data_IF_556809131807
#
_entry.id   IF_556809131807
#
_cell.length_a   1.000
_cell.length_b   1.000
_cell.length_c   1.000
_cell.angle_alpha   90.00
_cell.angle_beta   90.00
_cell.angle_gamma   90.00
#
_symmetry.space_group_name_H-M   'P 1'
#
loop_
_entity.id
_entity.type
_entity.pdbx_description
1 polymer ?
#
# COMPACT_ATOMS: atom_id res chain seq x y z
N UNK A 1 3.49 27.81 3.30
CA UNK A 1 4.48 26.73 1.88
C UNK A 1 3.75 25.69 2.55
N UNK A 2 2.96 24.85 1.09
CA UNK A 2 2.19 24.17 1.27
C UNK A 2 3.08 22.48 0.68
N UNK A 3 3.46 21.87 1.84
CA UNK A 3 3.46 20.44 1.59
C UNK A 3 4.83 19.87 0.56
N UNK A 4 5.77 19.24 0.73
CA UNK A 4 7.21 19.11 0.36
C UNK A 4 6.80 17.14 1.32
N UNK A 5 5.71 17.26 2.16
CA UNK A 5 5.39 15.56 2.37
C UNK A 5 4.95 14.63 1.58
N UNK A 6 5.51 14.77 0.73
CA UNK A 6 5.81 13.34 -0.23
C UNK A 6 5.04 12.08 0.82
N UNK A 7 4.18 11.53 1.19
CA UNK A 7 3.69 11.04 2.10
C UNK A 7 5.12 9.84 2.74
N UNK A 8 5.73 9.83 3.38
CA UNK A 8 6.64 8.54 3.99
C UNK A 8 6.02 7.66 4.35
N UNK A 9 4.40 7.15 4.64
CA UNK A 9 4.17 5.99 4.58
C UNK A 9 3.57 6.04 2.40
N UNK A 10 3.32 6.89 2.17
CA UNK A 10 3.00 5.90 0.46
C UNK A 10 4.43 5.57 0.19
N UNK A 11 5.62 6.54 -0.04
CA UNK A 11 6.92 6.07 -0.19
C UNK A 11 7.31 5.07 0.65
N UNK A 12 7.39 4.50 1.53
CA UNK A 12 7.01 3.32 1.95
C UNK A 12 6.18 2.45 1.92
N UNK A 13 5.02 2.44 1.38
CA UNK A 13 4.33 1.18 0.65
C UNK A 13 4.47 1.03 -0.45
N UNK A 14 5.64 2.18 -1.48
CA UNK A 14 5.70 1.77 -2.90
C UNK A 14 6.56 0.91 -2.90
N UNK A 15 7.82 1.40 -1.92
CA UNK A 15 8.90 0.90 -2.12
C UNK A 15 8.76 -0.62 -1.24
N UNK A 16 7.86 -0.63 -0.25
CA UNK A 16 7.46 -2.38 -0.26
C UNK A 16 7.17 -2.81 -1.10
N UNK A 17 6.10 -2.24 -1.87
CA UNK A 17 5.75 -2.67 -3.51
C UNK A 17 6.68 -3.47 -4.23
N UNK A 18 7.30 -2.49 -4.98
CA UNK A 18 8.52 -2.84 -5.65
C UNK A 18 9.17 -4.02 -5.69
N UNK A 19 9.46 -3.96 -4.37
CA UNK A 19 10.68 -5.15 -3.75
C UNK A 19 9.45 -6.47 -3.22
N UNK A 20 8.66 -6.19 -3.17
CA UNK A 20 7.89 -7.57 -3.22
C UNK A 20 7.64 -8.07 -4.48
N UNK A 21 7.26 -7.45 -5.72
CA UNK A 21 7.09 -7.88 -7.24
C UNK A 21 8.79 -8.15 -7.31
N UNK A 22 9.24 -7.81 -7.06
CA UNK A 22 11.40 -7.87 -7.51
C UNK A 22 11.56 -9.61 -7.08
N UNK A 23 10.81 -9.44 -5.47
CA UNK A 23 11.08 -11.12 -5.11
C UNK A 23 10.50 -11.95 -5.49
N UNK A 24 9.63 -11.91 -5.96
CA UNK A 24 8.52 -12.46 -6.54
C UNK A 24 8.84 -12.93 -8.20
N UNK A 25 8.95 -12.15 -8.41
CA UNK A 25 9.82 -12.14 -9.49
C UNK A 25 10.99 -13.15 -9.97
N UNK A 26 11.98 -12.92 -8.83
CA UNK A 26 13.02 -13.57 -8.38
C UNK A 26 12.77 -15.24 -8.63
N UNK A 27 11.87 -15.67 -7.63
CA UNK A 27 11.66 -17.05 -7.02
C UNK A 27 10.87 -17.19 -8.56
N UNK A 28 10.19 -16.65 -9.30
CA UNK A 28 9.60 -17.31 -10.41
C UNK A 28 10.24 -17.79 -11.65
N UNK A 29 11.70 -16.62 -11.95
CA UNK A 29 12.39 -16.97 -12.85
C UNK A 29 13.36 -18.52 -12.34
N UNK A 30 13.64 -18.41 -11.02
CA UNK A 30 14.63 -19.55 -10.17
C UNK A 30 13.78 -20.59 -10.24
N UNK A 31 12.04 -20.56 -10.31
CA UNK A 31 11.08 -22.12 -10.50
C UNK A 31 11.00 -22.22 -11.89
N UNK A 32 11.48 -21.79 -12.83
CA UNK A 32 10.99 -21.65 -14.45
C UNK A 32 9.78 -21.67 -15.02
N UNK A 33 9.09 -21.18 -13.57
CA UNK A 33 7.45 -20.66 -13.81
C UNK A 33 7.12 -19.40 -14.81
N UNK A 34 8.34 -18.74 -15.01
CA UNK A 34 8.35 -17.59 -16.09
C UNK A 34 9.22 -17.35 -17.22
N UNK A 35 8.79 -17.12 -18.86
CA UNK A 35 10.13 -17.34 -19.92
C UNK A 35 10.65 -15.92 -19.54
N UNK A 36 12.16 -16.07 -20.06
CA UNK A 36 12.86 -14.94 -19.68
C UNK A 36 12.61 -14.01 -20.26
N UNK A 37 11.71 -13.93 -21.52
CA UNK A 37 11.23 -12.42 -21.60
C UNK A 37 9.93 -11.72 -21.16
N UNK A 38 9.20 -12.88 -20.82
CA UNK A 38 7.97 -11.93 -19.75
C UNK A 38 8.96 -11.74 -18.67
N UNK A 39 9.00 -11.79 -17.79
CA UNK A 39 10.56 -11.51 -16.65
C UNK A 39 11.02 -10.36 -17.07
N UNK A 40 11.42 -10.21 -18.20
CA UNK A 40 12.35 -8.97 -18.61
C UNK A 40 11.04 -7.85 -18.82
N UNK A 41 10.31 -8.35 -19.24
CA UNK A 41 8.82 -6.90 -19.66
C UNK A 41 7.91 -7.09 -18.33
N UNK A 42 8.50 -8.13 -17.79
CA UNK A 42 7.46 -7.37 -15.97
C UNK A 42 8.39 -6.46 -15.25
N UNK A 43 9.75 -6.52 -15.43
CA UNK A 43 10.67 -5.90 -14.49
C UNK A 43 10.93 -4.78 -15.37
N UNK A 44 10.40 -4.52 -16.45
CA UNK A 44 10.22 -2.92 -17.19
C UNK A 44 9.25 -2.31 -16.69
N UNK A 45 8.15 -2.97 -16.82
CA UNK A 45 6.85 -2.12 -16.36
C UNK A 45 6.66 -1.59 -15.20
N UNK A 46 7.20 -2.99 -14.42
CA UNK A 46 7.39 -2.35 -12.99
C UNK A 46 8.26 -1.01 -12.46
N UNK A 47 9.60 -0.66 -13.37
CA UNK A 47 10.41 0.24 -13.32
C UNK A 47 9.88 1.63 -13.73
N UNK A 48 9.45 1.42 -14.93
CA UNK A 48 8.35 2.23 -15.51
C UNK A 48 7.02 2.98 -14.71
N UNK A 49 6.31 2.27 -14.07
CA UNK A 49 4.91 2.33 -13.70
C UNK A 49 5.71 3.24 -12.42
N UNK A 50 6.86 2.36 -11.37
CA UNK A 50 6.73 2.80 -9.97
C UNK A 50 6.94 4.53 -9.62
N UNK A 51 7.67 5.20 -11.25
CA UNK A 51 7.67 6.62 -10.93
C UNK A 51 6.44 7.52 -10.94
N UNK A 52 5.61 6.50 -11.66
CA UNK A 52 4.39 7.15 -12.51
C UNK A 52 3.27 7.30 -11.25
N UNK A 53 3.52 6.55 -9.99
CA UNK A 53 2.33 6.16 -9.17
C UNK A 53 2.42 7.60 -8.01
N UNK A 54 1.58 7.53 -7.66
CA UNK A 54 0.58 9.07 -7.00
C UNK A 54 0.22 8.90 -5.85
N UNK A 55 -0.34 7.81 -5.67
CA UNK A 55 -1.05 7.20 -4.42
C UNK A 55 -0.90 5.68 -4.43
N UNK A 56 -1.61 5.15 -3.31
CA UNK A 56 -1.93 3.93 -3.17
C UNK A 56 -3.17 2.81 -4.17
N UNK A 57 -3.91 4.19 -4.58
CA UNK A 57 -5.17 2.96 -5.65
C UNK A 57 -4.22 3.34 -7.44
N UNK A 58 -3.18 4.12 -7.55
CA UNK A 58 -2.50 3.63 -8.89
C UNK A 58 -1.66 1.98 -8.47
N UNK A 59 -0.88 1.78 -7.52
CA UNK A 59 -0.39 0.57 -6.93
C UNK A 59 -1.11 -0.29 -7.11
N UNK A 60 -2.63 -0.21 -6.22
CA UNK A 60 -3.81 -1.87 -7.09
C UNK A 60 -4.03 -1.58 -7.64
N UNK A 61 -3.99 -0.16 -8.78
CA UNK A 61 -4.42 -0.93 -9.89
C UNK A 61 -3.47 -1.63 -10.83
N UNK A 62 -1.90 -1.26 -10.55
CA UNK A 62 -1.08 -1.79 -11.14
C UNK A 62 -0.46 -3.49 -10.89
N UNK A 63 -0.61 -3.35 -9.69
CA UNK A 63 -0.74 -5.04 -8.83
C UNK A 63 -1.89 -5.81 -9.36
N UNK A 64 -2.98 -4.91 -9.49
CA UNK A 64 -4.16 -6.16 -10.07
C UNK A 64 -4.13 -6.28 -11.82
N UNK A 65 -3.41 -5.50 -12.39
CA UNK A 65 -3.45 -6.03 -14.24
C UNK A 65 -2.12 -6.75 -14.10
N UNK A 66 -1.39 -6.38 -13.44
CA UNK A 66 0.17 -7.79 -13.30
C UNK A 66 -0.57 -9.44 -12.53
N UNK A 67 -1.23 -9.08 -11.77
CA UNK A 67 -2.15 -10.00 -11.63
C UNK A 67 -2.67 -10.75 -12.45
N UNK A 68 -3.40 -9.96 -12.68
CA UNK A 68 -4.33 -11.00 -14.24
C UNK A 68 -3.05 -11.45 -15.07
N UNK A 69 -2.36 -10.81 -15.72
CA UNK A 69 -1.01 -11.27 -16.10
C UNK A 69 -0.40 -12.29 -15.93
N UNK A 70 0.11 -12.35 -14.83
CA UNK A 70 1.50 -12.99 -14.13
C UNK A 70 0.33 -13.80 -12.86
N UNK A 71 -0.07 -14.87 -12.53
CA UNK A 71 -0.77 -15.17 -11.34
C UNK A 71 0.11 -15.40 -10.50
N UNK A 72 1.16 -15.80 -10.25
CA UNK A 72 2.07 -15.68 -9.01
C UNK A 72 1.75 -14.54 -8.21
N UNK A 73 1.76 -13.49 -8.91
CA UNK A 73 1.52 -12.41 -8.03
C UNK A 73 0.18 -12.00 -7.53
N UNK A 74 -0.65 -12.70 -7.58
CA UNK A 74 -2.45 -12.51 -7.14
C UNK A 74 -2.33 -12.56 -5.98
N UNK A 75 -1.55 -13.84 -4.92
CA UNK A 75 -1.41 -13.30 -3.53
C UNK A 75 -0.61 -12.27 -3.14
N UNK A 76 0.33 -11.65 -3.57
CA UNK A 76 0.88 -10.11 -3.25
C UNK A 76 -0.60 -9.32 -3.32
N UNK A 77 -1.35 -9.40 -4.80
CA UNK A 77 -2.41 -8.05 -4.63
C UNK A 77 -3.32 -8.14 -3.49
N UNK A 78 -3.63 -9.40 -3.24
CA UNK A 78 -4.62 -9.85 -2.23
C UNK A 78 -3.99 -9.60 -0.89
N UNK A 79 -2.52 -9.78 -0.69
CA UNK A 79 -1.84 -9.37 0.85
C UNK A 79 -1.86 -7.88 0.45
N UNK A 80 -1.55 -6.90 0.18
CA UNK A 80 -1.15 -5.98 -0.13
C UNK A 80 -2.96 -4.82 -0.07
N UNK A 81 -3.86 -5.82 -0.73
CA UNK A 81 -5.20 -5.20 -0.34
C UNK A 81 -5.25 -5.09 0.52
N UNK A 82 -5.49 -6.27 1.33
CA UNK A 82 -5.93 -6.62 2.98
C UNK A 82 -4.95 -5.81 3.81
N UNK A 83 -3.74 -5.86 3.53
CA UNK A 83 -3.19 -4.38 4.39
C UNK A 83 -3.51 -3.11 4.25
N UNK A 84 -3.71 -2.73 3.61
CA UNK A 84 -4.39 -1.63 2.75
C UNK A 84 -5.69 -0.91 3.48
N UNK A 85 -6.75 -2.42 3.46
CA UNK A 85 -7.86 -2.34 3.94
C UNK A 85 -7.53 -1.96 5.89
N UNK A 86 -6.74 -3.02 6.35
CA UNK A 86 -6.80 -3.18 7.97
C UNK A 86 -5.81 -1.18 8.23
N UNK A 87 -5.05 -1.09 7.47
CA UNK A 87 -4.17 0.22 7.81
C UNK A 87 -5.49 1.58 7.88
N UNK A 88 -6.64 1.46 6.79
CA UNK A 88 -7.14 2.42 6.96
C UNK A 88 -8.54 2.21 7.97
N UNK A 89 -8.57 0.76 8.24
CA UNK A 89 -9.47 0.54 9.51
C UNK A 89 -8.90 1.43 10.93
N UNK A 90 -7.59 0.91 10.89
CA UNK A 90 -6.88 1.41 12.36
C UNK A 90 -7.10 2.93 12.26
N UNK A 91 -6.84 3.83 10.76
CA UNK A 91 -6.83 5.33 10.95
C UNK A 91 -8.02 5.60 11.53
N UNK A 92 -9.47 4.70 10.93
CA UNK A 92 -10.57 5.40 11.31
C UNK A 92 -11.19 5.18 12.68
N UNK A 93 -10.67 4.09 13.14
CA UNK A 93 -10.70 3.92 14.50
C UNK A 93 -9.62 4.55 16.07
N UNK A 94 -8.29 5.38 15.28
CA UNK A 94 -7.57 5.74 15.69
C UNK A 94 -8.60 7.71 15.80
N UNK A 95 -9.23 7.84 14.85
CA UNK A 95 -10.01 8.74 14.66
C UNK A 95 -11.02 9.53 16.00
N UNK A 96 -12.17 8.13 16.23
CA UNK A 96 -13.01 7.80 16.95
C UNK A 96 -12.69 8.04 18.11
N UNK A 97 -11.65 7.18 18.70
CA UNK A 97 -11.04 7.17 20.03
C UNK A 97 -10.26 8.65 20.09
N UNK A 98 -9.79 9.12 19.01
CA UNK A 98 -9.61 10.64 19.41
C UNK A 98 -10.63 11.50 19.64
N UNK A 99 -11.35 11.78 18.43
CA UNK A 99 -13.15 12.21 19.17
C UNK A 99 -13.45 11.57 20.49
N UNK A 100 -13.64 10.85 21.06
CA UNK A 100 -14.14 10.56 22.29
C UNK A 100 -13.41 10.99 23.41
N UNK A 101 -12.00 10.89 23.50
CA UNK A 101 -11.28 11.69 24.38
C UNK A 101 -11.59 13.24 24.23
N UNK A 102 -11.49 13.80 23.37
CA UNK A 102 -11.80 15.26 23.46
C UNK A 102 -13.08 15.30 23.79
N UNK A 103 -14.42 14.74 23.41
CA UNK A 103 -15.58 14.94 24.28
C UNK A 103 -15.55 14.42 25.56
N UNK A 104 -14.70 13.44 26.25
CA UNK A 104 -14.53 13.16 27.28
C UNK A 104 -14.09 14.51 28.53
N UNK A 105 -13.32 14.99 27.47
CA UNK A 105 -12.04 16.51 28.11
C UNK A 105 -13.25 17.64 28.51
N UNK A 106 -14.22 17.42 27.29
CA UNK A 106 -15.29 19.08 27.33
C UNK A 106 -15.98 18.42 28.16
N UNK A 107 -16.70 17.24 29.05
CA UNK A 107 -17.34 16.98 29.67
C UNK A 107 -16.90 17.11 31.44
N UNK A 108 -15.46 16.45 31.50
CA UNK A 108 -14.68 16.88 32.24
C UNK A 108 -14.70 18.34 32.66
N UNK A 109 -14.34 19.18 31.72
CA UNK A 109 -14.16 20.60 31.97
C UNK A 109 -15.34 21.69 32.42
N UNK A 110 -16.26 21.36 32.12
CA UNK A 110 -18.06 20.97 32.62
C UNK A 110 -17.82 20.65 34.17
N UNK A 111 -17.53 19.77 34.09
CA UNK A 111 -18.27 19.06 35.29
C UNK A 111 -16.78 19.53 36.91
N UNK A 112 -16.10 20.49 36.16
CA UNK A 112 -15.03 20.58 36.80
C UNK A 112 -15.22 22.31 37.53
N UNK A 113 -16.25 23.01 36.98
CA UNK A 113 -16.36 24.40 36.36
C UNK A 113 -17.79 24.52 37.34
N UNK A 114 -18.51 23.62 38.03
CA UNK A 114 -19.99 23.61 39.09
C UNK A 114 -19.20 23.46 40.27
#
# INVERSE_FOLDING_TARGET
>A
MTHTQLDSEFLSKKHFVVHQITKELLEAIEGDLLSRDSSRLLATEVLEMKDAWKDVDDILTFLKKCSEDYPFLQKLNESFQKKIQEDRAALTLSKQDAQKLENIQQQLSKLSQE
#
